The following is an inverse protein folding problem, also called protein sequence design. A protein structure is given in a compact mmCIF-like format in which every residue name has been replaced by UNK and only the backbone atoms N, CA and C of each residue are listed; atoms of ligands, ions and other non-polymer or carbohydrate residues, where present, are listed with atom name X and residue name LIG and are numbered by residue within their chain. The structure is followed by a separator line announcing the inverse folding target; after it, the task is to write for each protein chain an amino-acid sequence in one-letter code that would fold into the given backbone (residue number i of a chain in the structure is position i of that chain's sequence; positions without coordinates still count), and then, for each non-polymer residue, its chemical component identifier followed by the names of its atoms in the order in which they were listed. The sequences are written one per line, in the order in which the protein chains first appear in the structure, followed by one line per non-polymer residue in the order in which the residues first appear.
data_IF_650829582926
#
_entry.id   IF_650829582926
#
_cell.length_a   1.000
_cell.length_b   1.000
_cell.length_c   1.000
_cell.angle_alpha   90.00
_cell.angle_beta   90.00
_cell.angle_gamma   90.00
#
_symmetry.space_group_name_H-M   'P 1'
#
loop_
_entity.id
_entity.type
_entity.pdbx_description
1 polymer ?
#
# COMPACT_ATOMS: atom_id res chain seq x y z
N UNK A 1 -69.76 -27.38 -74.06
CA UNK A 1 -69.60 -28.17 -74.33
C UNK A 1 -68.03 -29.09 -73.96
N UNK A 2 -68.06 -30.40 -73.06
CA UNK A 2 -66.33 -30.96 -73.23
C UNK A 2 -66.15 -31.69 -74.61
N UNK A 3 -64.91 -32.13 -74.50
CA UNK A 3 -64.63 -33.88 -73.28
C UNK A 3 -62.86 -33.69 -72.90
N UNK A 4 -63.48 -34.43 -72.10
CA UNK A 4 -62.77 -36.22 -72.19
C UNK A 4 -61.40 -36.07 -72.19
N UNK A 5 -60.94 -36.64 -71.08
CA UNK A 5 -60.27 -38.22 -70.90
C UNK A 5 -58.43 -38.40 -71.13
N UNK A 6 -58.27 -38.58 -70.23
CA UNK A 6 -57.69 -39.76 -70.24
C UNK A 6 -56.62 -40.29 -69.10
N UNK A 7 -56.64 -41.14 -67.90
CA UNK A 7 -55.74 -41.56 -67.65
C UNK A 7 -54.86 -43.24 -68.42
N UNK A 8 -53.65 -42.89 -68.00
CA UNK A 8 -53.40 -44.30 -67.10
C UNK A 8 -52.06 -44.77 -66.25
N UNK A 9 -52.29 -44.72 -65.04
CA UNK A 9 -51.40 -45.86 -64.26
C UNK A 9 -50.27 -46.20 -64.67
N UNK A 10 -49.40 -46.11 -63.75
CA UNK A 10 -48.91 -47.27 -63.54
C UNK A 10 -48.00 -47.35 -62.50
N UNK A 11 -48.07 -47.91 -61.27
CA UNK A 11 -47.31 -48.43 -60.18
C UNK A 11 -45.87 -48.41 -60.50
N UNK A 12 -44.75 -47.87 -59.61
CA UNK A 12 -43.84 -49.28 -59.45
C UNK A 12 -43.11 -48.57 -57.88
N UNK A 13 -43.24 -48.90 -57.20
CA UNK A 13 -42.55 -48.50 -55.39
C UNK A 13 -41.31 -49.90 -56.02
N UNK A 14 -39.89 -49.20 -55.27
CA UNK A 14 -39.69 -49.80 -54.38
C UNK A 14 -38.99 -48.18 -52.85
N UNK A 15 -39.96 -48.60 -52.44
CA UNK A 15 -39.59 -48.52 -50.75
C UNK A 15 -38.65 -49.85 -50.31
N UNK A 16 -37.25 -49.44 -50.25
CA UNK A 16 -35.78 -50.31 -49.76
C UNK A 16 -34.50 -50.05 -49.77
N UNK A 17 -34.81 -48.75 -50.18
CA UNK A 17 -33.22 -48.25 -49.93
C UNK A 17 -32.90 -46.88 -49.13
N UNK A 18 -33.64 -46.04 -48.52
CA UNK A 18 -33.98 -45.14 -47.92
C UNK A 18 -33.37 -45.15 -46.59
N UNK A 19 -33.50 -46.62 -45.90
CA UNK A 19 -33.47 -47.01 -44.31
C UNK A 19 -32.06 -47.24 -44.37
N UNK A 20 -31.55 -48.04 -45.28
CA UNK A 20 -30.03 -48.39 -44.82
C UNK A 20 -28.68 -47.25 -45.11
N UNK A 21 -28.92 -46.01 -45.19
CA UNK A 21 -28.09 -44.69 -45.54
C UNK A 21 -28.30 -44.46 -43.70
N UNK A 22 -28.92 -44.25 -43.25
CA UNK A 22 -29.43 -43.44 -42.00
C UNK A 22 -28.57 -44.15 -40.81
N UNK A 23 -27.64 -45.15 -41.22
CA UNK A 23 -27.14 -46.50 -39.73
C UNK A 23 -25.62 -46.31 -39.67
N UNK A 24 -25.30 -45.49 -40.39
CA UNK A 24 -23.45 -45.61 -40.99
C UNK A 24 -22.51 -44.21 -41.24
N UNK A 25 -23.96 -42.66 -40.21
CA UNK A 25 -22.98 -41.67 -39.83
C UNK A 25 -22.80 -41.13 -37.92
N UNK A 26 -22.10 -42.10 -37.37
CA UNK A 26 -22.02 -41.80 -36.10
C UNK A 26 -21.09 -42.60 -35.12
N UNK A 27 -20.17 -43.39 -36.11
CA UNK A 27 -18.72 -43.99 -35.47
C UNK A 27 -17.92 -42.26 -35.89
N UNK A 28 -18.03 -41.77 -34.73
CA UNK A 28 -16.57 -40.67 -34.46
C UNK A 28 -15.73 -41.42 -34.76
N UNK A 29 -14.68 -40.73 -35.36
CA UNK A 29 -13.27 -41.27 -35.51
C UNK A 29 -12.31 -41.46 -34.43
N UNK A 30 -11.81 -42.92 -34.28
CA UNK A 30 -10.99 -42.67 -32.79
C UNK A 30 -10.26 -41.78 -32.50
N UNK A 31 -9.66 -40.88 -33.71
CA UNK A 31 -8.63 -40.24 -33.95
C UNK A 31 -9.33 -39.01 -32.94
N UNK A 32 -10.34 -38.62 -32.51
CA UNK A 32 -10.92 -37.66 -32.37
C UNK A 32 -11.26 -37.44 -30.83
N UNK A 33 -11.29 -39.18 -30.07
CA UNK A 33 -11.24 -39.34 -29.09
C UNK A 33 -9.56 -39.31 -28.55
N UNK A 34 -8.86 -39.60 -29.48
CA UNK A 34 -7.29 -39.03 -29.07
C UNK A 34 -6.60 -38.15 -28.73
N UNK A 35 -7.94 -36.94 -29.63
CA UNK A 35 -7.06 -35.61 -29.88
C UNK A 35 -7.79 -35.16 -28.46
N UNK A 36 -9.44 -35.66 -28.24
CA UNK A 36 -9.84 -34.80 -27.16
C UNK A 36 -8.95 -34.93 -25.74
N UNK A 37 -8.25 -36.60 -25.57
CA UNK A 37 -7.19 -37.25 -24.73
C UNK A 37 -6.36 -36.10 -24.65
N UNK A 38 -5.20 -36.38 -25.42
CA UNK A 38 -4.30 -35.10 -25.54
C UNK A 38 -4.41 -33.42 -24.98
N UNK A 39 -5.69 -33.05 -25.61
CA UNK A 39 -6.46 -31.66 -24.91
C UNK A 39 -6.19 -31.67 -23.24
N UNK A 40 -6.92 -32.62 -22.98
CA UNK A 40 -7.29 -33.24 -21.21
C UNK A 40 -5.66 -33.33 -20.58
N UNK A 41 -4.83 -34.25 -21.05
CA UNK A 41 -3.42 -34.51 -20.87
C UNK A 41 -2.92 -33.06 -20.26
N UNK A 42 -2.63 -31.86 -22.01
CA UNK A 42 -1.99 -30.83 -21.69
C UNK A 42 -2.55 -30.27 -21.03
N UNK A 43 -3.70 -29.96 -20.81
CA UNK A 43 -5.02 -29.14 -19.78
C UNK A 43 -4.46 -29.58 -18.19
N UNK A 44 -4.47 -30.99 -18.32
CA UNK A 44 -3.82 -31.59 -16.69
C UNK A 44 -2.32 -31.07 -16.45
N UNK A 45 -1.89 -31.05 -17.20
CA UNK A 45 -0.01 -30.91 -17.08
C UNK A 45 -0.19 -29.06 -17.18
N UNK A 46 -0.75 -28.58 -17.99
CA UNK A 46 -0.45 -27.37 -17.42
C UNK A 46 -1.35 -26.55 -15.95
N UNK A 47 -2.09 -26.87 -15.48
CA UNK A 47 -2.92 -26.74 -14.09
C UNK A 47 -1.66 -27.00 -13.07
N UNK A 48 -1.37 -28.50 -13.53
CA UNK A 48 -0.30 -29.21 -12.51
C UNK A 48 1.03 -28.47 -12.55
N UNK A 49 1.16 -27.54 -13.59
CA UNK A 49 2.52 -26.55 -13.50
C UNK A 49 2.03 -25.54 -13.16
N UNK A 50 1.06 -25.06 -13.04
CA UNK A 50 0.42 -23.45 -12.57
C UNK A 50 0.59 -23.79 -10.83
N UNK A 51 -0.31 -24.40 -10.57
CA UNK A 51 -0.06 -25.43 -9.06
C UNK A 51 0.98 -25.57 -8.73
N UNK A 52 2.28 -26.36 -9.00
CA UNK A 52 3.54 -26.46 -8.47
C UNK A 52 4.47 -25.25 -8.53
N UNK A 53 4.21 -24.47 -9.68
CA UNK A 53 5.25 -23.51 -9.83
C UNK A 53 5.10 -22.65 -7.98
N UNK A 54 6.80 -23.12 -7.49
CA UNK A 54 6.74 -22.21 -6.32
C UNK A 54 6.33 -20.67 -6.60
N UNK A 55 5.26 -20.77 -5.88
CA UNK A 55 4.70 -19.21 -5.41
C UNK A 55 5.86 -18.52 -5.31
N UNK A 56 6.29 -17.88 -5.86
CA UNK A 56 7.77 -16.50 -5.43
C UNK A 56 9.09 -17.61 -4.40
N UNK A 57 9.89 -16.71 -4.91
CA UNK A 57 11.00 -16.62 -4.85
C UNK A 57 10.78 -16.07 -2.60
N UNK A 58 12.12 -16.42 -2.17
CA UNK A 58 12.21 -15.75 -1.03
C UNK A 58 11.53 -14.47 -0.70
N UNK A 59 9.95 -14.08 -0.38
CA UNK A 59 9.01 -13.58 -0.15
C UNK A 59 10.25 -12.25 0.48
N UNK A 60 10.27 -10.99 0.36
CA UNK A 60 10.93 -9.96 0.82
C UNK A 60 10.24 -9.44 1.99
N UNK A 61 9.30 -10.03 2.71
CA UNK A 61 8.11 -9.71 3.56
C UNK A 61 8.85 -10.16 4.84
N UNK A 62 9.04 -8.98 5.27
CA UNK A 62 9.24 -8.67 6.86
C UNK A 62 7.90 -8.59 7.74
N UNK A 63 7.09 -9.92 7.98
CA UNK A 63 5.78 -9.85 8.64
C UNK A 63 5.48 -9.18 9.70
N UNK A 64 6.74 -9.24 10.87
CA UNK A 64 6.45 -8.21 12.14
C UNK A 64 7.37 -7.85 12.22
N UNK A 65 7.44 -5.84 12.88
CA UNK A 65 8.47 -5.26 13.16
C UNK A 65 9.18 -5.91 14.62
N UNK A 66 10.56 -6.17 14.60
CA UNK A 66 11.03 -6.33 16.53
C UNK A 66 10.46 -5.28 16.91
N UNK A 67 10.36 -5.32 18.03
CA UNK A 67 10.24 -3.92 19.16
C UNK A 67 10.69 -4.36 20.19
N UNK A 68 11.54 -5.91 20.55
CA UNK A 68 12.32 -6.37 21.34
C UNK A 68 13.83 -5.72 21.60
N UNK A 69 14.00 -4.82 22.36
CA UNK A 69 15.30 -3.91 22.39
C UNK A 69 15.63 -3.01 21.31
N UNK A 70 14.30 -2.04 21.18
CA UNK A 70 14.49 -1.28 19.80
C UNK A 70 14.97 -0.22 20.54
N UNK A 71 16.04 0.37 20.24
CA UNK A 71 16.33 1.71 20.68
C UNK A 71 15.67 2.95 20.90
N UNK A 72 16.10 3.98 20.46
CA UNK A 72 15.61 4.76 20.49
C UNK A 72 15.04 5.36 19.04
N UNK A 73 13.64 6.09 18.92
CA UNK A 73 12.93 6.14 17.90
C UNK A 73 13.67 7.28 17.04
N UNK A 74 13.40 7.29 15.89
CA UNK A 74 13.47 8.24 14.84
C UNK A 74 13.10 8.43 14.09
N UNK A 75 12.52 10.03 14.05
CA UNK A 75 12.08 10.27 12.87
C UNK A 75 12.71 11.07 11.24
N UNK A 76 11.76 10.95 10.66
CA UNK A 76 12.75 12.00 9.73
C UNK A 76 11.73 13.39 9.20
N UNK A 77 12.49 14.01 9.85
CA UNK A 77 11.97 15.84 9.85
C UNK A 77 12.14 16.16 8.66
N UNK A 78 10.93 16.99 8.70
CA UNK A 78 10.55 18.14 7.05
C UNK A 78 9.62 19.17 7.71
N UNK A 79 11.07 20.45 7.18
CA UNK A 79 10.92 21.71 8.44
C UNK A 79 12.01 22.44 9.00
N UNK A 80 12.16 23.03 9.89
CA UNK A 80 12.66 23.45 10.81
C UNK A 80 13.08 22.50 11.95
N UNK A 81 13.94 22.67 12.78
CA UNK A 81 14.19 21.87 13.32
C UNK A 81 13.64 22.83 14.75
N UNK A 82 13.46 24.01 14.81
CA UNK A 82 13.16 24.67 16.04
C UNK A 82 11.56 25.53 15.54
N UNK A 83 10.80 25.11 14.75
CA UNK A 83 9.46 25.63 14.59
C UNK A 83 8.64 25.59 15.81
N UNK A 84 7.84 26.34 16.16
CA UNK A 84 7.30 26.49 17.46
C UNK A 84 6.23 25.30 17.50
N UNK A 85 5.55 24.67 16.63
CA UNK A 85 4.70 23.77 16.38
C UNK A 85 5.03 22.20 15.87
N UNK A 86 5.58 21.47 16.60
CA UNK A 86 5.80 19.46 16.35
C UNK A 86 4.90 19.05 16.10
N UNK A 87 4.41 18.50 14.88
CA UNK A 87 3.48 17.43 14.55
C UNK A 87 4.43 16.35 14.00
N UNK A 88 4.11 15.24 15.38
CA UNK A 88 4.57 13.76 14.99
C UNK A 88 3.87 12.95 14.42
N UNK A 89 3.92 12.55 12.99
CA UNK A 89 2.92 11.65 12.43
C UNK A 89 3.50 10.08 12.52
N UNK A 90 2.74 9.25 12.49
CA UNK A 90 2.97 7.53 12.92
C UNK A 90 2.15 7.18 11.52
N UNK A 91 2.77 6.76 10.37
CA UNK A 91 2.04 6.03 9.69
C UNK A 91 2.65 4.90 8.81
N UNK A 92 1.94 4.29 8.20
CA UNK A 92 2.23 3.20 7.59
C UNK A 92 2.14 3.16 5.83
N UNK A 93 3.21 2.81 5.32
CA UNK A 93 3.45 3.06 3.92
C UNK A 93 2.28 2.12 2.80
N UNK A 94 1.82 1.43 3.49
CA UNK A 94 0.89 0.31 2.64
C UNK A 94 -0.88 0.86 3.04
N UNK A 95 -0.81 1.46 4.16
CA UNK A 95 -2.38 2.22 4.55
C UNK A 95 -2.73 3.18 3.28
N UNK A 96 -3.87 2.67 3.14
CA UNK A 96 -4.74 3.73 2.05
C UNK A 96 -4.73 4.78 2.73
N UNK A 97 -5.46 5.09 3.69
CA UNK A 97 -5.51 6.37 4.90
C UNK A 97 -4.49 7.43 4.68
N UNK A 98 -3.01 6.45 4.51
CA UNK A 98 -1.40 7.60 4.70
C UNK A 98 -1.20 7.78 3.59
N UNK A 99 -1.89 7.31 2.46
CA UNK A 99 -1.53 7.60 1.02
C UNK A 99 -2.70 8.55 0.66
N UNK A 100 -3.96 8.83 0.94
CA UNK A 100 -5.01 9.63 1.10
C UNK A 100 -4.33 10.52 1.65
N UNK A 101 -3.51 10.91 2.87
CA UNK A 101 -3.37 12.25 3.47
C UNK A 101 -1.91 13.02 2.80
N UNK A 102 -0.63 11.89 2.32
CA UNK A 102 0.15 11.83 1.77
C UNK A 102 0.02 12.39 0.36
N UNK A 103 -0.96 12.07 -0.56
CA UNK A 103 -1.15 12.93 -1.64
C UNK A 103 -1.57 14.21 -1.88
N UNK A 104 -3.18 13.96 -1.19
CA UNK A 104 -4.41 15.05 -1.10
C UNK A 104 -3.76 16.31 -0.32
N UNK A 105 -3.37 15.76 1.28
CA UNK A 105 -2.98 16.63 2.07
C UNK A 105 -1.72 17.59 2.33
N UNK A 106 -1.19 16.56 2.55
CA UNK A 106 0.26 16.97 2.95
C UNK A 106 0.96 17.52 1.86
N UNK A 107 0.55 17.99 0.77
CA UNK A 107 1.60 19.08 -0.46
C UNK A 107 1.21 20.70 0.36
N UNK A 108 -0.54 20.18 0.76
CA UNK A 108 -1.03 22.16 1.00
C UNK A 108 -0.18 22.00 2.83
N UNK A 109 0.21 21.08 3.44
CA UNK A 109 1.05 20.85 4.84
C UNK A 109 2.07 21.80 4.40
N UNK A 110 2.90 20.91 3.91
CA UNK A 110 4.28 21.18 3.37
C UNK A 110 4.26 22.89 2.75
N UNK A 111 3.39 23.32 1.99
CA UNK A 111 3.38 24.86 1.14
C UNK A 111 3.61 25.42 2.10
N UNK A 112 2.04 25.82 2.92
CA UNK A 112 1.13 26.75 3.68
C UNK A 112 2.10 26.05 5.26
N UNK A 113 1.85 25.57 6.22
CA UNK A 113 2.56 25.48 7.50
C UNK A 113 3.59 25.25 7.24
N UNK A 114 4.64 24.09 6.90
CA UNK A 114 6.16 23.43 7.47
C UNK A 114 7.15 24.95 6.51
N UNK A 115 6.70 25.23 5.15
CA UNK A 115 7.56 25.25 4.91
C UNK A 115 7.64 27.47 5.04
N UNK A 116 6.35 27.50 5.25
CA UNK A 116 6.25 29.02 6.77
C UNK A 116 7.05 29.28 7.65
N UNK A 117 7.55 27.67 8.23
CA UNK A 117 7.92 27.81 9.47
C UNK A 117 7.18 27.72 10.62
N UNK A 118 5.87 27.69 10.26
CA UNK A 118 5.11 27.36 11.71
C UNK A 118 5.17 26.16 12.24
N UNK A 119 5.03 25.32 11.53
CA UNK A 119 5.38 23.85 12.31
C UNK A 119 5.90 23.01 11.84
N UNK A 120 7.02 22.01 12.08
CA UNK A 120 7.80 20.97 11.52
C UNK A 120 7.02 19.72 11.41
N UNK A 121 6.71 18.67 10.44
CA UNK A 121 6.77 16.98 10.72
C UNK A 121 7.52 16.23 10.82
N UNK A 122 7.44 15.25 11.69
CA UNK A 122 8.40 14.13 11.86
C UNK A 122 7.42 13.09 11.67
N UNK A 123 7.94 12.28 10.50
CA UNK A 123 7.66 10.64 10.22
C UNK A 123 8.02 9.73 10.84
N UNK A 124 7.52 8.84 11.61
CA UNK A 124 7.74 7.83 11.91
C UNK A 124 7.23 6.99 11.54
N UNK A 125 8.20 5.97 11.05
CA UNK A 125 7.62 4.32 10.43
C UNK A 125 6.15 3.63 11.94
N UNK A 126 4.89 3.35 11.43
CA UNK A 126 4.12 2.66 12.40
C UNK A 126 3.77 1.82 11.37
N UNK A 127 4.31 0.31 11.04
CA UNK A 127 4.08 -0.89 10.25
C UNK A 127 2.80 -1.49 11.17
N UNK A 128 1.63 -1.65 10.34
CA UNK A 128 0.17 -2.53 10.60
C UNK A 128 0.49 -4.13 10.41
N UNK A 129 0.58 -4.70 11.26
CA UNK A 129 0.61 -6.04 10.94
C UNK A 129 -0.54 -6.64 9.97
N UNK A 130 -1.50 -6.23 9.75
CA UNK A 130 -2.20 -6.53 8.12
C UNK A 130 -1.55 -6.37 6.83
N UNK A 131 -0.86 -5.52 7.00
CA UNK A 131 0.42 -4.68 5.53
C UNK A 131 1.31 -5.75 5.40
N UNK A 132 1.62 -6.61 4.67
CA UNK A 132 2.19 -7.26 4.09
C UNK A 132 3.91 -6.61 3.94
N UNK A 133 3.60 -5.98 2.95
CA UNK A 133 4.95 -4.92 2.40
C UNK A 133 5.21 -4.21 3.37
N UNK A 134 4.49 -3.21 4.38
CA UNK A 134 4.73 -2.47 4.68
C UNK A 134 5.97 -2.08 5.50
N UNK A 135 6.65 -3.22 6.16
CA UNK A 135 8.15 -3.60 6.35
C UNK A 135 9.23 -2.88 5.53
N UNK A 136 8.86 -3.72 4.29
CA UNK A 136 10.09 -3.47 3.20
C UNK A 136 10.17 -2.15 2.42
N UNK A 137 8.63 -1.79 2.67
CA UNK A 137 8.51 -0.28 1.86
C UNK A 137 8.96 0.85 3.15
N UNK A 138 8.84 0.68 4.49
CA UNK A 138 9.58 1.25 5.76
C UNK A 138 11.35 1.09 5.29
N UNK A 139 11.78 -0.11 5.15
CA UNK A 139 13.45 0.09 4.93
C UNK A 139 13.69 0.36 3.88
N UNK A 140 12.90 0.09 2.19
CA UNK A 140 13.40 1.25 0.83
C UNK A 140 13.41 2.52 1.38
N UNK A 141 12.61 3.61 2.35
CA UNK A 141 12.21 4.40 2.53
C UNK A 141 13.85 5.35 3.46
N UNK A 142 13.88 4.34 4.59
CA UNK A 142 14.76 4.74 4.96
C UNK A 142 16.50 4.17 4.90
N UNK A 143 16.37 3.57 3.85
CA UNK A 143 17.87 3.58 3.11
C UNK A 143 17.98 4.80 1.71
N UNK A 144 16.89 5.32 1.48
CA UNK A 144 17.10 5.99 0.82
C UNK A 144 17.23 7.36 1.72
N UNK A 145 17.31 7.55 2.94
CA UNK A 145 17.83 8.80 3.85
C UNK A 145 18.80 8.36 4.01
N UNK A 146 20.26 7.53 3.76
CA UNK A 146 20.72 7.71 3.62
C UNK A 146 21.99 8.79 2.26
N UNK A 147 21.24 8.74 1.37
CA UNK A 147 21.66 9.75 0.71
C UNK A 147 20.52 11.11 0.72
N UNK A 148 20.09 11.37 1.63
CA UNK A 148 19.23 12.33 2.05
C UNK A 148 17.92 12.81 0.98
N UNK A 149 17.24 11.60 0.45
CA UNK A 149 16.36 11.51 0.14
C UNK A 149 15.14 10.53 0.51
N UNK A 150 14.94 10.71 1.60
CA UNK A 150 13.86 10.09 2.38
C UNK A 150 12.42 10.32 1.53
N UNK A 151 12.27 11.79 2.09
CA UNK A 151 10.60 12.30 1.47
C UNK A 151 10.80 12.35 -0.33
N UNK A 152 11.90 12.50 -1.07
CA UNK A 152 11.24 11.82 -2.72
C UNK A 152 10.69 10.67 -2.65
N UNK A 153 11.90 9.54 -1.78
CA UNK A 153 11.01 7.73 -1.85
C UNK A 153 9.90 7.94 -1.31
N UNK A 154 9.68 8.80 0.15
CA UNK A 154 7.93 8.41 0.74
C UNK A 154 7.36 8.92 -0.30
N UNK A 155 7.30 10.23 -1.01
CA UNK A 155 6.29 10.52 -1.67
C UNK A 155 6.20 9.55 -3.01
N UNK A 156 6.92 8.83 -3.14
CA UNK A 156 7.08 8.24 -4.59
C UNK A 156 6.60 6.72 -4.32
N UNK A 157 6.48 6.16 -2.95
CA UNK A 157 5.95 5.26 -2.32
C UNK A 157 4.26 4.69 -2.10
N UNK A 158 4.17 6.53 -1.41
CA UNK A 158 2.56 6.33 -1.73
C UNK A 158 2.01 7.07 -2.75
N UNK A 159 2.69 7.88 -3.64
CA UNK A 159 1.58 7.84 -5.43
C UNK A 159 1.73 6.66 -5.95
N UNK A 160 2.67 5.96 -5.51
CA UNK A 160 2.31 4.26 -6.41
C UNK A 160 2.18 2.93 -5.71
N UNK A 161 1.35 3.53 -4.50
CA UNK A 161 0.87 2.63 -3.52
C UNK A 161 0.22 1.09 -3.91
N UNK A 162 -0.66 1.34 -5.28
CA UNK A 162 -1.37 0.80 -5.99
C UNK A 162 -0.38 -0.33 -6.82
N UNK A 163 0.67 -0.14 -6.90
CA UNK A 163 1.74 -1.09 -8.03
C UNK A 163 2.44 -1.93 -7.16
N UNK A 164 2.24 -1.93 -5.50
CA UNK A 164 3.48 -2.51 -4.57
C UNK A 164 2.88 -3.38 -3.46
N UNK A 165 1.68 -2.90 -2.77
CA UNK A 165 0.96 -3.03 -1.79
C UNK A 165 0.79 -4.97 -2.08
N UNK A 166 0.84 -5.26 -0.72
CA UNK A 166 0.24 -7.02 -0.74
C UNK A 166 -0.63 -7.32 -1.17
N UNK A 167 -1.47 -5.99 -1.71
CA UNK A 167 -2.23 -7.09 -2.73
C UNK A 167 -2.17 -7.52 -3.94
N UNK A 168 -1.19 -6.23 -4.68
CA UNK A 168 -0.48 -6.14 -5.72
C UNK A 168 0.65 -7.45 -6.00
N UNK A 169 1.34 -7.60 -4.94
CA UNK A 169 2.38 -8.18 -5.16
C UNK A 169 3.05 -8.78 -4.01
N UNK A 170 3.32 -9.89 -4.08
CA UNK A 170 4.27 -10.86 -3.29
C UNK A 170 6.05 -10.21 -2.92
N UNK A 171 6.17 -9.36 -4.18
CA UNK A 171 7.69 -8.98 -4.16
C UNK A 171 8.13 -7.44 -4.68
N UNK A 172 7.64 -6.79 -3.66
CA UNK A 172 7.86 -5.68 -3.96
C UNK A 172 9.27 -4.82 -4.33
N UNK A 173 10.00 -5.13 -4.05
CA UNK A 173 11.47 -4.85 -4.53
C UNK A 173 11.81 -4.23 -5.78
N UNK A 174 11.22 -5.01 -6.54
CA UNK A 174 11.21 -4.76 -7.97
C UNK A 174 10.94 -3.19 -8.35
N UNK A 175 9.88 -3.05 -7.50
CA UNK A 175 9.54 -1.72 -8.24
C UNK A 175 9.92 -0.63 -7.21
N UNK A 176 10.33 -0.95 -5.43
CA UNK A 176 11.53 -0.01 -5.03
C UNK A 176 12.83 0.59 -5.51
N UNK A 177 13.11 -0.60 -6.27
CA UNK A 177 14.10 -0.52 -6.97
C UNK A 177 14.40 0.80 -8.26
N UNK A 178 13.50 0.60 -8.74
CA UNK A 178 12.91 1.36 -9.56
C UNK A 178 12.68 2.83 -9.15
N UNK A 179 11.52 2.90 -8.27
CA UNK A 179 11.61 4.41 -7.51
C UNK A 179 13.17 4.97 -6.70
N UNK A 180 14.13 4.14 -7.00
CA UNK A 180 15.21 4.88 -6.20
C UNK A 180 16.53 5.23 -7.67
N UNK A 181 15.81 4.88 -8.58
CA UNK A 181 16.18 4.95 -9.98
C UNK A 181 15.73 6.08 -10.35
N UNK A 182 14.18 6.43 -9.63
CA UNK A 182 13.80 7.72 -10.34
C UNK A 182 13.70 8.76 -9.46
N UNK A 183 13.86 8.94 -8.23
CA UNK A 183 13.96 9.53 -7.02
C UNK A 183 15.70 10.05 -7.12
N UNK A 184 16.50 9.73 -8.07
CA UNK A 184 18.03 9.66 -8.41
C UNK A 184 19.30 9.15 -6.96
N UNK A 185 18.89 7.89 -6.48
CA UNK A 185 19.61 7.45 -5.45
C UNK A 185 20.88 6.39 -6.81
N UNK A 186 22.23 6.39 -5.75
CA UNK A 186 22.75 5.40 -6.43
C UNK A 186 22.44 3.80 -5.86
N UNK A 187 21.73 3.32 -6.52
CA UNK A 187 21.10 2.37 -6.94
C UNK A 187 21.89 0.84 -6.16
N UNK A 188 22.92 0.96 -6.64
CA UNK A 188 23.82 -0.03 -5.68
C UNK A 188 24.39 -0.16 -3.82
N UNK A 189 24.19 0.97 -3.92
CA UNK A 189 24.27 1.14 -2.34
C UNK A 189 23.11 1.32 -1.72
N UNK A 190 21.88 1.74 -2.24
CA UNK A 190 20.68 1.61 -1.76
C UNK A 190 19.99 -0.04 -1.80
N UNK A 191 20.13 -0.35 -2.78
CA UNK A 191 19.77 -2.07 -2.81
C UNK A 191 21.06 -3.09 -1.57
N UNK A 192 22.74 -2.28 -1.42
CA UNK A 192 22.64 -3.35 -0.38
C UNK A 192 22.10 -2.70 1.04
N UNK A 193 21.89 -1.74 1.07
CA UNK A 193 21.15 -0.93 2.14
C UNK A 193 20.10 -2.12 2.64
N UNK A 194 19.05 -2.15 1.42
CA UNK A 194 18.22 -2.76 1.34
C UNK A 194 17.96 -4.25 1.39
N UNK A 195 18.76 -4.84 1.30
CA UNK A 195 18.59 -6.28 1.53
C UNK A 195 19.50 -7.02 2.71
N UNK A 196 20.12 -6.00 3.34
CA UNK A 196 20.61 -6.50 4.44
C UNK A 196 19.20 -5.62 5.80
N UNK A 197 18.29 -5.12 5.42
CA UNK A 197 17.56 -4.75 6.28
C UNK A 197 17.88 -4.15 7.34
N UNK A 198 18.71 -2.84 7.12
CA UNK A 198 19.70 -2.23 7.87
C UNK A 198 18.84 -1.57 8.92
N UNK A 199 17.66 -1.06 8.73
CA UNK A 199 16.84 -0.31 9.54
C UNK A 199 15.56 -0.71 10.33
N UNK A 200 15.80 -2.09 10.32
CA UNK A 200 14.85 -2.99 10.86
C UNK A 200 14.36 -2.93 12.31
N UNK A 201 15.43 -2.58 13.24
CA UNK A 201 15.31 -2.04 14.39
C UNK A 201 14.98 -0.47 15.02
N UNK A 202 15.58 0.50 13.86
CA UNK A 202 14.40 1.80 13.94
C UNK A 202 13.13 2.01 13.86
N UNK A 203 12.86 0.79 12.18
CA UNK A 203 11.56 0.68 12.80
C UNK A 203 10.49 0.13 13.47
N UNK A 204 11.46 -0.51 14.12
CA UNK A 204 10.57 -1.33 15.33
C UNK A 204 10.59 -0.68 16.69
N UNK A 205 11.15 0.65 16.89
CA UNK A 205 11.57 1.86 17.71
C UNK A 205 10.55 2.59 17.46
N UNK A 206 10.27 2.92 16.21
CA UNK A 206 9.39 4.00 15.69
C UNK A 206 8.28 3.31 16.25
N UNK A 207 7.51 2.26 15.99
CA UNK A 207 6.13 1.20 16.29
C UNK A 207 6.07 1.21 17.98
N UNK A 208 7.65 0.61 18.86
CA UNK A 208 7.05 0.77 20.16
C UNK A 208 6.78 2.48 20.40
N UNK A 209 7.85 3.74 20.16
CA UNK A 209 7.40 4.81 20.61
C UNK A 209 5.86 5.04 20.41
N UNK A 210 5.45 4.97 19.00
CA UNK A 210 3.97 4.71 18.78
C UNK A 210 2.89 4.35 19.91
N UNK A 211 3.29 3.05 19.62
CA UNK A 211 2.40 2.23 20.73
C UNK A 211 2.66 2.92 22.08
N UNK A 212 3.46 3.33 22.91
CA UNK A 212 3.66 3.94 24.20
C UNK A 212 2.78 5.64 24.25
N UNK A 213 3.05 5.99 23.24
CA UNK A 213 2.15 7.61 22.81
C UNK A 213 0.46 6.86 22.54
N UNK A 214 -0.26 5.72 23.12
CA UNK A 214 -1.50 5.03 22.29
C UNK A 214 -1.80 5.35 20.96
N UNK A 215 -0.58 5.06 19.96
CA UNK A 215 -1.27 5.61 18.79
C UNK A 215 -1.49 3.68 18.51
N UNK A 216 -2.75 3.55 17.44
CA UNK A 216 -3.56 2.14 17.21
C UNK A 216 -4.09 2.15 15.87
N UNK A 217 -3.53 3.34 15.03
CA UNK A 217 -4.10 3.07 13.83
C UNK A 217 -3.70 4.62 13.31
N UNK A 218 -3.47 4.23 11.96
CA UNK A 218 -2.76 4.88 10.79
C UNK A 218 -3.58 5.43 10.00
N UNK A 219 -2.97 6.86 9.43
CA UNK A 219 -2.56 7.88 10.17
C UNK A 219 -2.73 8.41 11.75
N UNK A 220 -2.07 8.66 12.01
CA UNK A 220 -1.66 9.42 13.13
C UNK A 220 -1.17 10.87 13.72
N UNK A 221 -1.53 11.43 13.90
CA UNK A 221 -0.69 12.42 14.54
C UNK A 221 -0.64 13.13 15.87
N UNK A 222 0.56 13.27 16.14
CA UNK A 222 0.76 14.05 17.89
C UNK A 222 1.14 15.36 17.55
N UNK A 223 0.37 16.28 18.13
CA UNK A 223 0.65 17.41 17.87
C UNK A 223 0.49 18.36 19.37
N UNK A 224 1.31 18.74 19.87
CA UNK A 224 1.64 19.01 20.95
C UNK A 224 1.39 18.30 21.89
N UNK A 225 0.69 17.84 22.86
CA UNK A 225 0.30 17.23 23.80
C UNK A 225 -0.83 16.11 23.65
N UNK A 226 -1.46 16.24 22.36
CA UNK A 226 -2.71 15.22 22.19
C UNK A 226 -2.58 14.41 20.83
N UNK A 227 -3.21 13.46 21.12
CA UNK A 227 -3.04 12.30 19.78
C UNK A 227 -4.49 12.93 18.82
N UNK A 228 -4.08 12.71 17.51
CA UNK A 228 -5.45 12.98 16.34
C UNK A 228 -4.88 11.87 15.71
N UNK A 229 -6.06 11.14 15.44
CA UNK A 229 -6.41 9.81 14.44
C UNK A 229 -7.04 9.86 13.08
N UNK A 230 -6.76 9.10 12.69
CA UNK A 230 -7.43 9.11 11.25
C UNK A 230 -6.56 10.24 10.11
N UNK A 231 -7.31 10.61 8.63
CA UNK A 231 -6.89 11.52 7.81
C UNK A 231 -7.39 13.09 8.26
N UNK A 232 -6.63 13.44 9.00
CA UNK A 232 -6.54 15.74 8.74
C UNK A 232 -6.81 15.91 7.52
N UNK A 233 -8.09 16.67 7.22
CA UNK A 233 -8.17 17.87 6.40
C UNK A 233 -6.75 18.67 6.56
N UNK A 234 -6.28 19.73 5.68
CA UNK A 234 -5.63 20.85 5.66
C UNK A 234 -6.01 21.73 6.92
N UNK A 235 -7.58 21.94 6.44
CA UNK A 235 -7.79 23.00 7.60
C UNK A 235 -8.08 22.52 9.48
N UNK A 236 -8.09 21.57 9.11
CA UNK A 236 -8.08 20.92 10.47
C UNK A 236 -7.23 20.76 10.94
N UNK A 237 -5.50 20.62 10.76
CA UNK A 237 -4.45 20.36 10.71
C UNK A 237 -3.99 22.02 10.88
N UNK A 238 -4.16 22.79 10.24
CA UNK A 238 -4.02 24.32 10.56
C UNK A 238 -4.49 24.89 11.74
N UNK A 239 -5.87 24.66 11.67
CA UNK A 239 -6.22 25.24 13.67
C UNK A 239 -5.99 24.59 13.97
N UNK A 240 -5.12 23.31 14.79
CA UNK A 240 -4.80 22.81 15.35
C UNK A 240 -3.19 23.55 15.58
N UNK A 241 -2.53 23.95 14.61
CA UNK A 241 -1.45 24.23 14.84
C UNK A 241 -1.18 26.18 14.94
N UNK A 242 -2.15 26.58 14.34
CA UNK A 242 -2.90 28.25 14.68
C UNK A 242 -3.06 28.30 16.30
N UNK A 243 -4.13 27.22 16.89
CA UNK A 243 -4.38 27.36 18.37
C UNK A 243 -3.04 26.74 19.29
N UNK A 244 -1.82 26.39 19.23
CA UNK A 244 -0.65 25.77 19.38
C UNK A 244 0.19 26.95 19.50
N UNK A 245 0.12 27.54 18.40
CA UNK A 245 1.33 28.48 18.20
C UNK A 245 0.85 30.21 18.93
N UNK A 246 -0.36 30.62 18.90
CA UNK A 246 -0.96 31.71 19.86
C UNK A 246 -0.50 31.11 21.30
N UNK A 247 -0.93 29.94 21.81
CA UNK A 247 -0.73 29.22 23.36
C UNK A 247 0.67 29.73 23.52
N UNK A 248 2.11 29.63 22.72
CA UNK A 248 3.54 29.69 22.67
C UNK A 248 3.56 30.85 22.66
N UNK A 249 3.27 31.79 22.01
CA UNK A 249 3.66 33.32 21.84
C UNK A 249 3.16 34.49 22.78
N UNK A 250 1.85 34.14 23.51
CA UNK A 250 1.56 34.67 24.83
C UNK A 250 2.72 34.38 25.62
N UNK A 251 3.13 35.98 26.37
CA UNK A 251 3.56 35.87 27.38
C UNK A 251 3.45 35.17 28.38
N UNK A 252 3.80 33.99 29.42
CA UNK A 252 3.10 33.87 30.83
C UNK A 252 3.09 35.44 31.46
N UNK A 253 1.83 35.36 31.84
CA UNK A 253 1.54 36.60 32.46
C UNK A 253 1.80 36.04 34.09
N UNK A 254 2.87 36.40 34.30
CA UNK A 254 3.81 35.81 35.48
C UNK A 254 2.81 36.68 36.81
N UNK A 255 1.73 35.68 37.13
CA UNK A 255 0.75 35.96 38.13
C UNK A 255 1.90 36.72 39.74
N UNK A 256 1.59 38.33 39.74
CA UNK A 256 1.83 38.67 41.11
C UNK A 256 1.38 37.59 42.05
N UNK A 257 2.65 37.74 42.90
CA UNK A 257 1.90 36.52 44.83
C UNK A 257 1.29 37.49 45.28
N UNK A 258 -0.49 36.98 44.95
CA UNK A 258 -1.24 37.65 46.17
C UNK A 258 -0.80 38.23 47.52
N UNK A 259 -0.39 39.29 47.61
CA UNK A 259 -0.04 40.24 48.86
C UNK A 259 -1.03 39.48 49.86
N UNK A 260 -0.48 38.83 50.69
CA UNK A 260 -0.84 37.90 51.78
C UNK A 260 -1.56 39.54 52.76
N UNK A 261 -2.79 39.34 53.45
CA UNK A 261 -2.87 40.79 54.19
C UNK A 261 -2.67 40.31 55.75
N UNK A 262 -1.52 41.14 55.74
CA UNK A 262 -1.09 41.20 57.17
C UNK A 262 -2.08 41.59 58.42
N UNK A 263 -2.52 40.54 59.27
CA UNK A 263 -3.59 40.97 60.46
C UNK A 263 -2.51 41.58 60.83
N UNK A 264 -2.65 43.14 61.97
CA UNK A 264 -2.15 43.81 62.57
C UNK A 264 -3.08 43.39 63.93
N UNK A 265 -2.39 43.16 65.06
CA UNK A 265 -3.21 43.08 66.11
C UNK A 265 -3.09 44.28 66.93
#
# INVERSE_FOLDING_TARGET
MPPRNDRPSDRNVPRKSAVREARNASSRPKAFYWLLGAIVLVGVAALSYVAIRPKGGPTDVIQTADTTNAGPSQGYLMGKVDAPVKILEFADFECPSCAGFSVVTEPDVRTRIIDTGLASITYFDFPLTQHRNTLAASNAAACADEQGKFWPMHDRLFQAQDEWNGEATDSPKPFFKRYAQEVGLDVAKWESCYDARKYQKRIGANLADGLRRGVNSTPSFVIGNKLYRGMASYDAMKAIVDSIAKSTSSPLVNGAPAAVPTKTK
#
